data_IF_491710695411
#
_entry.id   IF_491710695411
#
_cell.length_a   1.000
_cell.length_b   1.000
_cell.length_c   1.000
_cell.angle_alpha   90.00
_cell.angle_beta   90.00
_cell.angle_gamma   90.00
#
_symmetry.space_group_name_H-M   'P 1'
#
loop_
_entity.id
_entity.type
_entity.pdbx_description
1 polymer ?
#
# COMPACT_ATOMS: atom_id res chain seq x y z
N UNK A 1 13.69 -25.09 -18.98
CA UNK A 1 12.02 -24.88 -18.01
C UNK A 1 11.99 -26.23 -17.54
N UNK A 2 11.61 -26.78 -17.92
CA UNK A 2 10.92 -27.81 -16.50
C UNK A 2 12.17 -28.63 -15.72
N UNK A 3 13.20 -28.87 -16.24
CA UNK A 3 15.07 -29.53 -15.28
C UNK A 3 15.11 -28.60 -14.09
N UNK A 4 15.26 -27.00 -14.43
CA UNK A 4 15.18 -26.30 -13.83
C UNK A 4 14.65 -25.83 -12.49
N UNK A 5 12.87 -25.95 -13.54
CA UNK A 5 11.73 -26.48 -12.06
C UNK A 5 12.03 -27.02 -11.07
N UNK A 6 12.22 -28.56 -11.95
CA UNK A 6 12.82 -29.58 -10.50
C UNK A 6 13.61 -29.50 -10.27
N UNK A 7 14.87 -29.02 -10.29
CA UNK A 7 16.12 -29.01 -9.71
C UNK A 7 15.32 -27.53 -8.44
N UNK A 8 14.81 -27.18 -8.53
CA UNK A 8 14.94 -25.33 -7.67
C UNK A 8 13.62 -26.35 -6.87
N UNK A 9 12.53 -27.23 -7.01
CA UNK A 9 11.76 -27.94 -6.50
C UNK A 9 11.97 -28.80 -5.00
N UNK A 10 13.49 -29.65 -5.61
CA UNK A 10 14.23 -30.47 -4.69
C UNK A 10 14.76 -30.08 -3.87
N UNK A 11 14.75 -28.63 -3.66
CA UNK A 11 15.79 -27.96 -2.78
C UNK A 11 14.66 -26.82 -1.87
N UNK A 12 12.92 -27.68 -2.13
CA UNK A 12 12.61 -26.79 -0.76
C UNK A 12 12.26 -27.37 0.45
N UNK A 13 12.34 -26.91 1.41
CA UNK A 13 12.96 -27.00 2.55
C UNK A 13 11.25 -27.70 2.81
N UNK A 14 10.69 -28.60 3.52
CA UNK A 14 9.55 -28.53 4.53
C UNK A 14 9.30 -27.93 5.27
N UNK A 15 8.30 -27.37 5.33
CA UNK A 15 7.64 -26.63 6.43
C UNK A 15 7.52 -26.57 7.81
N UNK A 16 7.94 -27.84 8.05
CA UNK A 16 8.17 -28.57 9.19
C UNK A 16 9.59 -28.16 9.89
N UNK A 17 10.61 -28.64 8.92
CA UNK A 17 11.95 -27.82 9.07
C UNK A 17 12.12 -27.00 8.77
N UNK A 18 11.55 -25.88 8.11
CA UNK A 18 12.00 -24.22 8.04
C UNK A 18 11.50 -24.18 9.51
N UNK A 19 10.19 -24.37 10.18
CA UNK A 19 9.97 -23.62 11.69
C UNK A 19 11.06 -24.12 12.27
N UNK A 20 11.61 -25.36 12.51
CA UNK A 20 12.32 -26.10 13.56
C UNK A 20 14.24 -25.47 13.14
N UNK A 21 14.24 -24.52 12.19
CA UNK A 21 15.33 -24.01 12.11
C UNK A 21 15.87 -23.17 12.43
N UNK A 22 14.67 -22.50 12.51
CA UNK A 22 14.60 -21.16 12.92
C UNK A 22 14.56 -20.93 14.68
N UNK A 23 15.18 -19.69 14.89
CA UNK A 23 15.49 -19.25 16.06
C UNK A 23 14.27 -19.43 16.77
N UNK A 24 14.02 -19.72 17.95
CA UNK A 24 12.85 -19.71 19.16
C UNK A 24 12.34 -18.67 18.87
N UNK A 25 13.28 -17.16 19.46
CA UNK A 25 13.25 -16.11 19.04
C UNK A 25 11.99 -15.52 18.08
N UNK A 26 12.63 -16.37 16.96
CA UNK A 26 11.57 -16.03 15.48
C UNK A 26 10.39 -16.54 15.98
N UNK A 27 9.87 -17.51 16.70
CA UNK A 27 8.38 -18.35 16.52
C UNK A 27 8.20 -17.25 17.73
N UNK A 28 8.59 -17.34 18.75
CA UNK A 28 8.11 -16.36 19.65
C UNK A 28 7.31 -15.30 18.94
N UNK A 29 8.14 -14.39 18.44
CA UNK A 29 7.67 -12.92 17.94
C UNK A 29 6.94 -13.33 16.60
N UNK A 30 6.16 -14.49 16.17
CA UNK A 30 5.08 -14.50 15.12
C UNK A 30 3.36 -14.21 15.54
N UNK A 31 3.35 -14.44 16.81
CA UNK A 31 1.96 -13.83 17.38
C UNK A 31 1.87 -12.39 16.94
N UNK A 32 3.20 -11.85 17.37
CA UNK A 32 2.84 -10.06 17.61
C UNK A 32 2.53 -9.53 16.09
N UNK A 33 3.75 -10.13 15.63
CA UNK A 33 3.82 -9.92 13.42
C UNK A 33 2.09 -10.20 12.88
N UNK A 34 1.75 -10.89 13.55
CA UNK A 34 0.45 -11.47 12.96
C UNK A 34 -0.55 -10.23 13.79
N UNK A 35 -0.56 -9.87 15.30
CA UNK A 35 -1.52 -8.91 15.57
C UNK A 35 -1.64 -7.56 14.98
N UNK A 36 -0.60 -6.98 14.39
CA UNK A 36 -1.16 -5.99 13.32
C UNK A 36 -1.87 -6.16 12.40
N UNK A 37 -1.56 -7.35 11.85
CA UNK A 37 -3.11 -7.92 10.49
C UNK A 37 -4.19 -7.40 10.88
N UNK A 38 -4.58 -7.80 12.32
CA UNK A 38 -5.81 -7.26 12.43
C UNK A 38 -6.69 -5.28 12.50
N UNK A 39 -5.34 -4.72 13.23
CA UNK A 39 -5.60 -3.18 12.75
C UNK A 39 -5.38 -2.97 10.76
N UNK A 40 -4.44 -3.60 10.54
CA UNK A 40 -4.73 -3.32 9.03
C UNK A 40 -5.75 -3.98 8.47
N UNK A 41 -6.51 -4.85 8.79
CA UNK A 41 -7.92 -5.32 7.73
C UNK A 41 -8.59 -4.40 8.50
N UNK A 42 -8.84 -3.58 9.77
CA UNK A 42 -9.68 -2.75 9.93
C UNK A 42 -9.77 -1.28 9.47
N UNK A 43 -8.22 -0.93 9.34
CA UNK A 43 -7.69 0.07 8.31
C UNK A 43 -8.40 -0.08 6.70
N UNK A 44 -8.25 -0.97 6.38
CA UNK A 44 -8.19 -1.59 4.99
C UNK A 44 -10.03 -1.35 4.60
N UNK A 45 -11.28 -1.65 6.02
CA UNK A 45 -12.17 -1.62 5.92
C UNK A 45 -12.68 0.13 6.16
N UNK A 46 -12.19 0.49 6.80
CA UNK A 46 -12.37 2.17 7.21
C UNK A 46 -12.35 2.81 5.96
N UNK A 47 -11.15 2.60 5.55
CA UNK A 47 -10.78 3.54 4.24
C UNK A 47 -11.32 3.18 3.23
N UNK A 48 -11.94 1.83 2.75
CA UNK A 48 -13.02 1.90 1.50
C UNK A 48 -14.00 2.05 1.67
N UNK A 49 -14.30 1.94 2.89
CA UNK A 49 -15.77 3.19 3.11
C UNK A 49 -15.46 4.56 3.40
N UNK A 50 -15.02 4.63 3.69
CA UNK A 50 -14.70 6.77 3.54
C UNK A 50 -14.29 7.25 1.99
N UNK A 51 -13.69 6.38 1.26
CA UNK A 51 -13.95 6.81 -0.23
C UNK A 51 -15.02 6.19 -0.82
N UNK A 52 -15.69 5.03 -0.28
CA UNK A 52 -16.86 4.59 -0.85
C UNK A 52 -17.89 5.67 -0.86
N UNK A 53 -18.01 6.35 0.45
CA UNK A 53 -18.78 7.18 0.73
C UNK A 53 -18.66 8.95 0.09
N UNK A 54 -17.40 9.32 0.76
CA UNK A 54 -16.97 10.59 0.45
C UNK A 54 -16.65 10.76 -0.92
N UNK A 55 -15.51 10.28 -1.32
CA UNK A 55 -15.56 10.78 -2.87
C UNK A 55 -16.25 11.06 -4.04
N UNK A 56 -17.50 10.30 -3.77
CA UNK A 56 -18.64 10.57 -4.76
C UNK A 56 -19.15 11.92 -4.53
N UNK A 57 -19.04 12.38 -2.78
CA UNK A 57 -19.30 13.85 -2.62
C UNK A 57 -18.68 14.93 -2.96
N UNK A 58 -17.59 14.79 -3.17
CA UNK A 58 -16.20 15.46 -3.29
C UNK A 58 -15.93 15.75 -4.71
N UNK A 59 -16.51 14.77 -5.50
CA UNK A 59 -15.78 14.26 -7.05
C UNK A 59 -14.17 13.83 -7.06
N UNK A 60 -13.73 13.02 -6.02
CA UNK A 60 -12.69 12.67 -6.16
C UNK A 60 -12.84 11.78 -6.70
N UNK A 61 -11.95 11.39 -7.61
CA UNK A 61 -11.83 9.86 -8.25
C UNK A 61 -11.35 8.71 -7.12
N UNK A 62 -12.16 7.76 -7.51
CA UNK A 62 -12.06 6.60 -6.29
C UNK A 62 -10.51 5.75 -6.73
N UNK A 63 -9.82 5.33 -5.58
CA UNK A 63 -8.86 4.41 -5.86
C UNK A 63 -9.02 3.09 -5.91
N UNK A 64 -8.54 2.25 -7.33
CA UNK A 64 -8.74 1.20 -7.60
C UNK A 64 -7.72 0.01 -6.40
N UNK A 65 -8.38 -0.74 -5.63
CA UNK A 65 -7.39 -1.40 -4.84
C UNK A 65 -6.45 -2.23 -5.52
N UNK A 66 -7.46 -2.83 -6.31
CA UNK A 66 -6.19 -3.75 -7.46
C UNK A 66 -5.10 -3.19 -7.88
N UNK A 67 -5.32 -1.83 -8.00
CA UNK A 67 -3.75 -2.08 -8.46
C UNK A 67 -2.57 -1.33 -7.14
N UNK A 68 -3.03 -1.81 -6.02
CA UNK A 68 -2.18 -1.68 -4.66
C UNK A 68 -1.84 -2.88 -4.37
N UNK A 69 -2.75 -3.64 -4.30
CA UNK A 69 -2.76 -5.13 -3.18
C UNK A 69 -2.76 -5.60 -4.41
N UNK A 70 -1.74 -6.42 -4.68
CA UNK A 70 -1.43 -7.55 -5.86
C UNK A 70 -0.56 -8.54 -4.76
N UNK A 71 -1.31 -9.60 -5.30
CA UNK A 71 -1.19 -11.42 -4.77
C UNK A 71 -0.64 -11.79 -5.74
N UNK A 72 0.63 -12.26 -5.79
CA UNK A 72 0.91 -13.19 -7.03
C UNK A 72 2.46 -14.27 -6.68
N UNK A 73 2.97 -13.90 -5.34
CA UNK A 73 3.93 -14.57 -4.94
C UNK A 73 3.79 -16.19 -4.36
N UNK A 74 2.47 -16.34 -4.87
CA UNK A 74 1.98 -17.67 -3.81
C UNK A 74 1.77 -19.04 -5.13
N UNK A 75 2.27 -18.25 -6.19
CA UNK A 75 2.65 -19.24 -7.44
C UNK A 75 4.13 -19.75 -7.44
N UNK A 76 5.29 -18.88 -6.43
CA UNK A 76 6.70 -19.63 -6.46
C UNK A 76 6.78 -20.70 -6.18
N UNK A 77 7.34 -21.77 -7.50
CA UNK A 77 7.29 -23.11 -6.98
C UNK A 77 8.41 -23.56 -5.97
N UNK A 78 9.22 -22.57 -6.19
CA UNK A 78 10.36 -22.70 -4.83
C UNK A 78 10.00 -22.19 -3.38
N UNK A 79 9.25 -22.02 -3.07
CA UNK A 79 9.09 -21.27 -1.75
C UNK A 79 8.05 -23.11 -0.82
N UNK A 80 7.97 -22.99 0.32
CA UNK A 80 7.33 -23.97 0.92
C UNK A 80 5.91 -22.71 1.57
N UNK A 81 5.06 -23.87 2.04
CA UNK A 81 3.28 -22.65 2.75
C UNK A 81 3.67 -21.85 3.34
N UNK A 82 4.97 -22.16 4.32
CA UNK A 82 5.15 -21.04 5.33
C UNK A 82 5.43 -19.85 4.85
N UNK A 83 6.67 -19.93 3.70
CA UNK A 83 7.41 -19.01 3.46
C UNK A 83 6.37 -17.63 2.45
N UNK A 84 4.97 -18.99 1.77
CA UNK A 84 4.06 -18.49 1.04
C UNK A 84 3.46 -17.42 1.58
N UNK A 85 2.65 -17.77 2.61
CA UNK A 85 1.97 -17.09 3.87
C UNK A 85 2.62 -16.03 4.06
N UNK A 86 4.02 -15.84 4.49
CA UNK A 86 4.52 -14.42 5.39
C UNK A 86 4.48 -13.55 3.68
N UNK A 87 4.73 -14.86 2.51
CA UNK A 87 4.84 -13.66 1.15
C UNK A 87 3.29 -12.93 1.17
N UNK A 88 2.12 -13.59 1.48
CA UNK A 88 1.11 -13.06 1.49
C UNK A 88 0.70 -11.53 2.28
N UNK A 89 1.39 -12.49 3.55
CA UNK A 89 1.58 -11.24 4.38
C UNK A 89 2.12 -9.50 4.49
N UNK A 90 3.37 -9.71 3.71
CA UNK A 90 3.65 -8.54 3.50
C UNK A 90 3.37 -7.61 2.18
N UNK A 91 2.86 -9.01 0.90
CA UNK A 91 1.91 -8.69 -0.35
C UNK A 91 1.04 -7.45 -0.28
N UNK A 92 -0.11 -8.30 1.26
CA UNK A 92 -1.02 -7.44 1.73
C UNK A 92 -0.77 -6.36 2.57
N UNK A 93 -0.04 -6.03 3.52
CA UNK A 93 0.75 -4.94 4.06
C UNK A 93 1.06 -3.84 3.48
N UNK A 94 2.49 -4.29 2.72
CA UNK A 94 2.69 -3.11 1.92
C UNK A 94 1.92 -2.61 0.72
N UNK A 95 0.92 -3.21 0.26
CA UNK A 95 -0.15 -2.71 -0.79
C UNK A 95 -1.04 -1.62 -0.39
N UNK A 96 -1.42 -2.73 0.89
CA UNK A 96 -2.61 -1.87 1.81
C UNK A 96 -1.58 0.09 1.82
N UNK A 97 -0.83 -0.40 3.01
CA UNK A 97 -0.01 1.38 2.68
C UNK A 97 0.01 1.86 2.04
N UNK A 98 0.64 1.64 0.72
CA UNK A 98 0.21 2.22 -0.90
C UNK A 98 -1.49 2.90 -1.08
N UNK A 99 -1.93 1.75 -0.79
CA UNK A 99 -3.60 2.04 -1.32
C UNK A 99 -3.79 3.34 -0.59
N UNK A 100 -4.20 2.90 1.09
CA UNK A 100 -3.86 4.35 1.69
C UNK A 100 -3.35 5.63 1.68
N UNK A 101 -2.28 5.35 1.47
CA UNK A 101 -1.70 6.87 0.88
C UNK A 101 -1.82 7.31 -0.09
N UNK A 102 -2.44 6.66 -1.51
CA UNK A 102 -2.99 7.20 -1.98
C UNK A 102 -4.73 7.48 -1.81
N UNK A 103 -5.21 7.05 -1.20
CA UNK A 103 -6.39 7.57 -0.80
C UNK A 103 -6.20 8.72 -0.06
N UNK A 104 -5.35 9.43 0.52
CA UNK A 104 -4.73 10.42 1.82
C UNK A 104 -4.51 11.01 1.28
N UNK A 105 -3.21 10.47 -0.35
CA UNK A 105 -2.52 12.03 -1.42
C UNK A 105 -4.05 12.25 -2.01
N UNK A 106 -4.94 11.64 -2.26
CA UNK A 106 -5.99 12.47 -3.07
C UNK A 106 -6.92 13.52 -2.06
N UNK A 107 -7.24 12.74 -1.45
CA UNK A 107 -8.24 13.54 -0.40
C UNK A 107 -7.01 15.34 0.36
N UNK A 108 -5.98 15.39 0.41
CA UNK A 108 -5.00 15.80 0.92
C UNK A 108 -5.17 16.90 -0.58
N UNK A 109 -5.15 16.71 -1.96
CA UNK A 109 -5.25 17.94 -2.92
C UNK A 109 -6.38 18.67 -2.79
N UNK A 110 -7.53 17.87 -2.47
CA UNK A 110 -8.74 18.68 -2.41
C UNK A 110 -8.60 19.41 -1.48
N UNK A 111 -7.97 18.87 -0.10
CA UNK A 111 -8.54 20.28 1.45
C UNK A 111 -7.83 21.08 1.42
N UNK A 112 -6.04 20.83 1.27
CA UNK A 112 -5.25 21.43 1.11
C UNK A 112 -3.93 20.78 0.33
N UNK A 113 -4.01 21.52 -0.81
CA UNK A 113 -2.76 20.98 -1.90
C UNK A 113 -1.76 21.96 -1.37
N UNK A 114 -0.90 22.18 -0.46
CA UNK A 114 0.23 22.33 -0.11
C UNK A 114 1.53 21.69 0.55
N UNK A 115 2.46 22.11 -0.31
CA UNK A 115 3.56 21.11 -0.10
C UNK A 115 4.29 22.00 1.59
N UNK A 116 5.20 20.30 1.90
CA UNK A 116 5.43 21.01 3.40
C UNK A 116 6.73 21.80 3.46
N UNK A 117 7.27 22.56 4.35
CA UNK A 117 8.28 23.15 4.61
C UNK A 117 9.53 22.34 4.48
N UNK A 118 9.56 21.46 5.22
CA UNK A 118 10.47 20.72 5.24
C UNK A 118 10.59 19.61 4.41
N UNK A 119 11.58 19.12 3.92
CA UNK A 119 11.94 18.04 2.94
C UNK A 119 11.29 16.40 3.14
N UNK A 120 10.50 16.15 2.96
CA UNK A 120 9.81 14.74 2.84
C UNK A 120 10.73 14.13 2.58
N UNK A 121 10.74 12.66 3.23
CA UNK A 121 11.70 11.77 2.78
C UNK A 121 11.10 10.96 1.35
N UNK A 122 9.65 10.85 1.00
CA UNK A 122 9.14 9.96 0.17
C UNK A 122 7.71 11.04 -0.16
N UNK A 123 7.08 11.03 -1.23
CA UNK A 123 6.10 12.09 -1.88
C UNK A 123 4.77 11.02 -2.03
N UNK A 124 3.75 11.22 -2.03
CA UNK A 124 2.63 10.32 -2.65
C UNK A 124 2.41 11.07 -3.87
N UNK A 125 1.73 10.40 -5.02
CA UNK A 125 1.48 10.85 -6.56
C UNK A 125 1.18 11.96 -7.30
N UNK A 126 0.62 12.92 -5.96
CA UNK A 126 -0.78 13.62 -6.03
C UNK A 126 0.50 15.25 -5.47
N UNK A 127 1.49 15.07 -4.89
CA UNK A 127 2.44 16.31 -3.60
C UNK A 127 2.89 16.98 -4.95
N UNK A 128 3.68 16.69 -6.59
CA UNK A 128 3.94 17.56 -7.22
C UNK A 128 2.98 18.87 -7.84
N UNK A 129 1.91 18.27 -7.55
CA UNK A 129 0.72 19.54 -8.05
C UNK A 129 0.39 20.26 -6.81
N UNK A 130 1.18 20.16 -6.19
CA UNK A 130 0.39 20.90 -4.82
C UNK A 130 1.20 22.62 -4.62
N UNK A 131 1.10 23.60 -4.03
CA UNK A 131 1.60 24.81 -3.86
C UNK A 131 2.95 24.57 -3.18
N UNK A 132 3.98 25.65 -3.33
CA UNK A 132 4.68 25.50 -2.60
C UNK A 132 4.34 26.23 -1.59
N UNK A 133 5.28 25.93 0.01
CA UNK A 133 5.52 26.43 1.03
C UNK A 133 5.34 28.29 1.23
N UNK A 134 4.20 28.49 1.52
CA UNK A 134 4.08 30.22 2.00
C UNK A 134 3.61 30.95 0.59
N UNK A 135 3.46 29.92 -0.36
CA UNK A 135 3.07 31.21 -1.61
C UNK A 135 1.10 31.27 -1.94
N UNK A 136 1.28 32.26 -0.93
CA UNK A 136 -0.09 32.69 -0.16
C UNK A 136 -0.76 32.96 -1.61
N UNK A 137 -0.13 33.42 -2.45
CA UNK A 137 -0.80 33.84 -3.49
C UNK A 137 -1.35 33.16 -4.60
N UNK A 138 -0.62 32.41 -4.89
CA UNK A 138 -1.17 31.17 -5.77
C UNK A 138 -1.57 30.29 -5.03
N UNK A 139 -2.01 30.08 -3.73
CA UNK A 139 -2.77 29.27 -3.34
C UNK A 139 -4.15 30.06 -2.98
N UNK A 140 -4.01 31.33 -3.04
CA UNK A 140 -5.46 32.04 -3.46
C UNK A 140 -6.09 32.47 -4.88
N UNK A 141 -5.44 32.50 -5.78
CA UNK A 141 -5.54 32.26 -7.08
C UNK A 141 -6.13 30.98 -7.77
N UNK A 142 -5.47 30.12 -7.65
CA UNK A 142 -5.51 28.73 -8.39
C UNK A 142 -6.03 27.66 -7.40
N UNK A 143 -6.36 27.76 -6.39
CA UNK A 143 -6.72 26.99 -4.89
C UNK A 143 -7.88 25.87 -5.66
N UNK A 144 -8.73 26.34 -6.40
CA UNK A 144 -10.05 25.47 -6.36
C UNK A 144 -10.01 24.97 -8.32
N UNK A 145 -9.15 25.39 -8.40
CA UNK A 145 -8.09 24.61 -10.16
C UNK A 145 -7.57 23.24 -9.56
N UNK A 146 -6.34 23.89 -8.36
CA UNK A 146 -5.91 22.55 -8.30
C UNK A 146 -6.87 21.41 -7.51
N UNK A 147 -7.40 21.55 -6.92
CA UNK A 147 -8.26 20.68 -5.92
C UNK A 147 -9.16 19.64 -6.92
N UNK A 148 -9.83 20.44 -7.92
CA UNK A 148 -10.23 19.64 -8.56
C UNK A 148 -10.02 18.62 -9.96
N UNK A 149 -8.32 18.77 -10.21
CA UNK A 149 -7.90 18.92 -11.23
C UNK A 149 -7.32 17.45 -10.94
N UNK A 150 -7.91 16.40 -11.22
CA UNK A 150 -7.50 14.46 -11.27
C UNK A 150 -7.72 14.00 -12.93
N UNK A 151 -7.72 15.35 -13.86
CA UNK A 151 -7.53 14.61 -15.15
C UNK A 151 -6.53 13.47 -15.50
N UNK A 152 -5.02 13.95 -15.14
CA UNK A 152 -4.37 12.57 -14.87
C UNK A 152 -4.84 11.44 -14.86
N UNK A 153 -5.59 11.34 -13.83
CA UNK A 153 -6.49 10.19 -13.16
C UNK A 153 -7.26 9.10 -14.37
N UNK A 154 -7.99 10.10 -15.03
CA UNK A 154 -9.01 9.69 -16.38
C UNK A 154 -8.61 8.62 -17.25
N UNK A 155 -7.91 7.35 -16.94
CA UNK A 155 -7.45 6.50 -18.15
C UNK A 155 -8.50 5.25 -17.71
#
# INVERSE_FOLDING_TARGET
DTEYIKEYKSKVINSFKYLWKERISIILTIPIIWSVLIPAFLLDIFVSLYQAICFPIYKIPKVKRKDYIIIDRYNLFYLNKIQQINCLYCEYFNGLIGYVREVAGRTEQYWCPIKHAEKMKDTHSRYKNFFDYGDAKAYQEEVDIIREDFNDLKK
#
